data_IF_199202600558
#
_entry.id   IF_199202600558
#
_cell.length_a   1.000
_cell.length_b   1.000
_cell.length_c   1.000
_cell.angle_alpha   90.00
_cell.angle_beta   90.00
_cell.angle_gamma   90.00
#
_symmetry.space_group_name_H-M   'P 1'
#
loop_
_entity.id
_entity.type
_entity.pdbx_description
1 polymer ?
#
# COMPACT_ATOMS: atom_id res chain seq x y z
N UNK A 1 1.30 -0.83 74.64
CA UNK A 1 0.06 -0.53 73.43
C UNK A 1 0.95 0.04 72.54
N UNK A 2 1.04 -0.62 71.37
CA UNK A 2 1.66 0.16 70.13
C UNK A 2 0.70 0.28 69.58
N UNK A 3 0.25 1.76 68.77
CA UNK A 3 -0.76 2.48 68.06
C UNK A 3 -0.39 1.95 66.32
N UNK A 4 -0.23 0.93 65.90
CA UNK A 4 -0.16 1.09 64.37
C UNK A 4 -0.36 2.10 63.83
N UNK A 5 0.05 3.02 63.31
CA UNK A 5 -0.62 3.85 62.27
C UNK A 5 -0.84 3.13 61.28
N UNK A 6 -2.24 2.80 60.79
CA UNK A 6 -2.65 2.86 59.57
C UNK A 6 -2.99 3.60 58.44
N UNK A 7 -1.48 3.93 57.85
CA UNK A 7 -1.50 4.24 56.65
C UNK A 7 -2.50 4.24 56.10
N UNK A 8 -3.68 4.87 55.79
CA UNK A 8 -4.97 4.68 54.48
C UNK A 8 -3.74 5.66 53.26
N UNK A 9 -3.33 4.42 52.32
CA UNK A 9 -3.07 5.04 51.41
C UNK A 9 -4.24 5.77 50.45
N UNK A 10 -4.31 7.32 50.66
CA UNK A 10 -5.27 7.68 49.56
C UNK A 10 -4.47 8.17 48.44
N UNK A 11 -4.84 6.49 47.46
CA UNK A 11 -4.60 6.56 46.21
C UNK A 11 -5.62 7.51 45.45
N UNK A 12 -5.40 8.59 45.43
CA UNK A 12 -5.62 9.91 44.63
C UNK A 12 -6.13 9.13 43.11
N UNK A 13 -7.34 8.78 42.86
CA UNK A 13 -7.47 8.76 41.23
C UNK A 13 -7.20 9.98 40.03
N UNK A 14 -5.63 9.40 39.78
CA UNK A 14 -5.05 10.68 38.66
C UNK A 14 -5.75 10.42 37.56
N UNK A 15 -6.91 11.03 37.36
CA UNK A 15 -7.77 11.16 36.04
C UNK A 15 -7.78 12.22 35.71
N UNK A 16 -7.39 12.18 34.59
CA UNK A 16 -7.04 13.56 33.49
C UNK A 16 -8.32 14.24 32.99
N UNK A 17 -8.22 15.26 33.41
CA UNK A 17 -9.76 16.12 33.62
C UNK A 17 -10.36 16.10 32.19
N UNK A 18 -11.89 15.44 32.49
CA UNK A 18 -12.70 15.22 30.99
C UNK A 18 -12.94 16.42 30.20
N UNK A 19 -12.56 17.24 30.78
CA UNK A 19 -12.80 18.89 29.84
C UNK A 19 -12.04 18.63 28.74
N UNK A 20 -10.54 18.12 28.86
CA UNK A 20 -9.45 17.96 27.56
C UNK A 20 -10.22 17.04 26.71
N UNK A 21 -10.66 16.03 26.87
CA UNK A 21 -11.56 15.01 26.14
C UNK A 21 -12.85 15.73 25.05
N UNK A 22 -13.49 16.83 25.85
CA UNK A 22 -14.53 17.17 24.97
C UNK A 22 -14.37 18.32 24.11
N UNK A 23 -13.00 19.16 24.48
CA UNK A 23 -12.11 20.13 23.35
C UNK A 23 -11.57 19.28 22.60
N UNK A 24 -10.63 18.17 22.45
CA UNK A 24 -10.26 17.70 21.09
C UNK A 24 -11.61 17.01 20.52
N UNK A 25 -12.27 16.37 21.19
CA UNK A 25 -13.86 15.67 20.73
C UNK A 25 -14.46 17.01 19.58
N UNK A 26 -14.53 18.05 20.29
CA UNK A 26 -15.26 19.28 19.43
C UNK A 26 -14.52 19.35 18.54
N UNK A 27 -13.08 19.79 18.41
CA UNK A 27 -12.45 19.90 17.27
C UNK A 27 -12.38 19.04 16.13
N UNK A 28 -12.07 17.93 16.51
CA UNK A 28 -12.88 16.63 15.24
C UNK A 28 -14.08 16.42 14.35
N UNK A 29 -14.82 17.14 15.52
CA UNK A 29 -16.63 17.24 14.98
C UNK A 29 -16.86 17.99 14.11
N UNK A 30 -15.72 19.61 14.41
CA UNK A 30 -15.40 20.74 13.16
C UNK A 30 -14.61 20.22 12.13
N UNK A 31 -13.60 19.78 12.24
CA UNK A 31 -12.85 19.09 11.15
C UNK A 31 -13.43 18.09 10.40
N UNK A 32 -14.19 17.26 10.84
CA UNK A 32 -15.25 16.50 10.59
C UNK A 32 -16.19 17.25 9.25
N UNK A 33 -17.27 17.91 10.27
CA UNK A 33 -17.71 18.78 9.12
C UNK A 33 -17.09 19.69 8.26
N UNK A 34 -15.87 20.00 8.40
CA UNK A 34 -14.55 20.53 7.18
C UNK A 34 -14.77 20.02 6.36
N UNK A 35 -14.38 18.62 6.00
CA UNK A 35 -14.04 17.53 5.48
C UNK A 35 -15.91 17.43 4.63
N UNK A 36 -16.44 17.08 5.17
CA UNK A 36 -17.74 17.09 4.69
C UNK A 36 -18.07 18.36 3.42
N UNK A 37 -17.61 19.26 4.06
CA UNK A 37 -17.88 20.41 3.25
C UNK A 37 -17.23 20.71 2.24
N UNK A 38 -16.17 20.63 2.26
CA UNK A 38 -15.25 20.48 1.45
C UNK A 38 -15.27 19.46 -0.09
N UNK A 39 -15.95 18.37 0.87
CA UNK A 39 -16.31 17.38 -0.19
C UNK A 39 -17.49 17.84 -1.27
N UNK A 40 -18.22 19.04 -0.32
CA UNK A 40 -19.40 19.36 -0.94
C UNK A 40 -19.15 20.53 -2.47
N UNK A 41 -18.43 21.32 -1.88
CA UNK A 41 -17.66 22.60 -2.63
C UNK A 41 -16.82 22.20 -3.78
N UNK A 42 -16.92 22.57 -4.82
CA UNK A 42 -15.82 22.10 -5.87
C UNK A 42 -14.98 23.42 -6.07
N UNK A 43 -14.01 23.20 -5.23
CA UNK A 43 -12.62 24.39 -5.38
C UNK A 43 -12.11 24.67 -6.96
N UNK A 44 -12.16 23.46 -7.75
CA UNK A 44 -11.84 23.51 -9.08
C UNK A 44 -12.23 24.48 -9.68
N UNK A 45 -13.34 24.91 -9.66
CA UNK A 45 -13.66 26.07 -10.46
C UNK A 45 -13.43 27.12 -9.80
N UNK A 46 -13.78 27.40 -8.41
CA UNK A 46 -13.49 28.55 -7.85
C UNK A 46 -12.17 29.28 -8.06
N UNK A 47 -11.46 28.40 -8.16
CA UNK A 47 -9.72 28.57 -7.64
C UNK A 47 -9.07 28.84 -9.56
N UNK A 48 -9.79 27.81 -10.20
CA UNK A 48 -9.24 27.50 -11.50
C UNK A 48 -10.09 28.58 -12.78
N UNK A 49 -10.97 29.20 -12.81
CA UNK A 49 -11.41 29.94 -13.60
C UNK A 49 -11.74 29.48 -14.55
N UNK A 50 -12.12 28.46 -14.73
CA UNK A 50 -13.14 27.47 -15.81
C UNK A 50 -12.27 26.44 -16.67
N UNK A 51 -10.68 26.16 -15.94
CA UNK A 51 -9.98 25.38 -16.82
C UNK A 51 -10.57 24.03 -16.35
N UNK A 52 -11.69 23.30 -16.68
CA UNK A 52 -11.96 22.04 -16.59
C UNK A 52 -10.84 20.64 -15.89
N UNK A 53 -10.09 20.42 -16.76
CA UNK A 53 -8.81 19.64 -16.93
C UNK A 53 -7.47 19.81 -15.66
N UNK A 54 -7.86 20.83 -14.65
CA UNK A 54 -7.15 20.44 -13.76
C UNK A 54 -8.20 20.95 -12.16
N UNK A 55 -9.12 21.30 -12.40
CA UNK A 55 -10.22 20.96 -11.18
C UNK A 55 -10.08 20.11 -10.35
N UNK A 56 -9.74 18.94 -10.88
CA UNK A 56 -10.43 17.78 -10.20
C UNK A 56 -8.63 17.83 -9.46
N UNK A 57 -7.72 17.74 -9.83
CA UNK A 57 -6.62 17.75 -9.15
C UNK A 57 -6.83 18.75 -8.09
N UNK A 58 -6.82 20.14 -8.17
CA UNK A 58 -6.93 20.89 -6.90
C UNK A 58 -7.80 20.38 -5.52
N UNK A 59 -9.28 19.78 -6.07
CA UNK A 59 -9.85 19.63 -5.04
C UNK A 59 -9.24 18.39 -4.60
N UNK A 60 -8.72 17.58 -5.11
CA UNK A 60 -7.80 16.45 -4.19
C UNK A 60 -6.77 16.71 -3.53
N UNK A 61 -6.21 17.46 -3.62
CA UNK A 61 -4.99 18.46 -2.65
C UNK A 61 -5.62 19.12 -1.55
N UNK A 62 -6.71 19.55 -1.58
CA UNK A 62 -7.75 20.48 -0.99
C UNK A 62 -7.64 19.22 -0.10
N UNK A 63 -8.63 18.51 -0.68
CA UNK A 63 -8.89 17.21 0.39
C UNK A 63 -7.79 16.72 0.86
N UNK A 64 -6.64 16.13 0.72
CA UNK A 64 -5.09 15.41 1.40
C UNK A 64 -4.58 16.67 2.10
N UNK A 65 -4.52 17.63 1.85
CA UNK A 65 -4.33 19.13 2.80
C UNK A 65 -5.29 18.70 4.34
N UNK A 66 -6.89 18.76 3.93
CA UNK A 66 -7.53 19.04 5.08
C UNK A 66 -7.32 17.56 6.53
N UNK A 67 -7.13 16.67 5.28
CA UNK A 67 -7.09 15.39 5.89
C UNK A 67 -5.73 14.83 6.28
N UNK A 68 -4.73 16.09 5.99
CA UNK A 68 -3.22 16.12 6.79
C UNK A 68 -3.34 16.58 8.20
N UNK A 69 -3.93 17.86 8.17
CA UNK A 69 -4.10 18.48 9.47
C UNK A 69 -5.06 17.60 10.15
N UNK A 70 -5.76 17.19 9.83
CA UNK A 70 -7.11 16.12 10.79
C UNK A 70 -6.44 15.26 11.26
N UNK A 71 -5.04 14.05 10.57
CA UNK A 71 -4.10 13.43 10.91
C UNK A 71 -3.27 13.60 12.35
N UNK A 72 -2.52 14.95 11.60
CA UNK A 72 -1.89 15.60 12.76
C UNK A 72 -2.71 15.85 13.84
N UNK A 73 -3.87 16.49 13.99
CA UNK A 73 -4.50 16.48 15.34
C UNK A 73 -4.59 15.63 16.09
N UNK A 74 -5.13 15.05 15.17
CA UNK A 74 -5.76 13.43 16.05
C UNK A 74 -4.76 12.86 16.94
N UNK A 75 -3.15 12.96 16.10
CA UNK A 75 -2.08 12.31 16.86
C UNK A 75 -1.54 13.02 18.21
N UNK A 76 -1.56 14.24 17.89
CA UNK A 76 -1.06 15.39 19.03
C UNK A 76 -1.95 15.29 20.56
N UNK A 77 -3.38 14.91 20.24
CA UNK A 77 -4.43 14.89 21.11
C UNK A 77 -5.04 13.97 21.37
N UNK A 78 -5.29 13.10 20.64
CA UNK A 78 -6.43 11.88 20.61
C UNK A 78 -5.26 11.11 21.22
N UNK A 79 -4.50 10.75 20.44
CA UNK A 79 -3.63 10.05 21.03
C UNK A 79 -1.92 10.21 22.46
N UNK A 80 -2.76 11.77 22.92
CA UNK A 80 -1.91 12.32 23.82
C UNK A 80 0.05 12.22 23.92
N UNK A 81 0.02 12.47 22.46
CA UNK A 81 1.66 12.28 22.51
C UNK A 81 2.06 13.17 23.14
N UNK A 82 1.31 14.56 22.74
CA UNK A 82 2.29 15.89 23.71
C UNK A 82 2.52 15.55 25.40
N UNK A 83 1.25 14.73 26.05
CA UNK A 83 1.45 14.47 27.40
C UNK A 83 2.13 13.30 27.26
N UNK A 84 2.28 12.43 26.62
CA UNK A 84 3.13 10.77 26.87
C UNK A 84 4.73 10.85 27.41
N UNK A 85 5.24 10.14 27.31
CA UNK A 85 6.69 10.11 28.04
C UNK A 85 7.84 10.33 26.85
N UNK A 86 8.33 10.27 27.04
CA UNK A 86 9.79 10.51 25.56
C UNK A 86 9.58 9.14 24.74
N UNK A 87 9.59 8.45 25.45
CA UNK A 87 9.81 7.28 24.52
C UNK A 87 8.66 6.84 23.89
N UNK A 88 7.38 7.02 24.22
CA UNK A 88 6.09 6.95 23.38
C UNK A 88 6.09 7.80 22.59
N UNK A 89 6.56 8.92 22.34
CA UNK A 89 7.06 10.17 21.03
C UNK A 89 7.81 9.68 20.49
N UNK A 90 8.66 9.11 20.56
CA UNK A 90 9.72 8.49 19.58
C UNK A 90 9.68 7.09 19.26
N UNK A 91 8.72 6.37 19.62
CA UNK A 91 8.05 5.31 18.67
C UNK A 91 7.06 5.82 17.79
N UNK A 92 6.00 6.68 18.31
CA UNK A 92 5.24 7.24 17.42
C UNK A 92 5.60 7.92 16.19
N UNK A 93 6.84 8.64 16.29
CA UNK A 93 7.16 9.53 15.33
C UNK A 93 8.11 8.24 14.26
N UNK A 94 8.59 6.66 15.12
CA UNK A 94 8.67 5.95 14.05
C UNK A 94 8.18 5.49 13.24
N UNK A 95 7.08 5.08 13.95
CA UNK A 95 5.88 4.55 13.05
C UNK A 95 5.00 5.63 12.36
N UNK A 96 5.02 6.57 12.42
CA UNK A 96 4.53 7.46 11.42
C UNK A 96 5.76 7.85 10.36
N UNK A 97 7.12 8.02 10.44
CA UNK A 97 7.99 7.83 9.58
C UNK A 97 7.97 6.29 8.44
N UNK A 98 7.79 5.01 8.92
CA UNK A 98 7.15 4.05 8.55
C UNK A 98 6.16 4.18 7.65
N UNK A 99 5.25 4.51 7.92
CA UNK A 99 3.62 4.79 7.26
C UNK A 99 4.04 5.20 5.67
N UNK A 100 4.47 6.37 5.48
CA UNK A 100 4.45 6.85 4.22
C UNK A 100 5.47 5.54 3.05
N UNK A 101 6.82 4.89 3.73
CA UNK A 101 7.07 4.01 3.31
C UNK A 101 6.15 2.36 2.76
N UNK A 102 5.39 2.41 3.80
CA UNK A 102 4.57 1.12 3.92
C UNK A 102 3.30 1.71 2.11
N UNK A 103 2.82 3.04 2.47
CA UNK A 103 1.98 2.97 1.05
C UNK A 103 2.80 3.34 -0.34
N UNK A 104 3.87 4.12 -0.34
CA UNK A 104 4.87 3.28 -1.50
C UNK A 104 5.34 2.04 -1.69
N UNK A 105 5.11 0.96 -1.04
CA UNK A 105 5.42 0.07 -1.30
C UNK A 105 4.53 -0.29 -1.83
N UNK A 106 3.28 -0.39 -1.24
CA UNK A 106 1.36 -1.05 -1.68
C UNK A 106 1.17 -0.03 -3.09
N UNK A 107 1.89 1.31 -3.07
CA UNK A 107 1.61 1.69 -4.63
C UNK A 107 2.70 0.96 -5.72
N UNK A 108 3.82 0.62 -5.47
CA UNK A 108 4.48 0.05 -6.06
C UNK A 108 3.76 -1.32 -6.28
N UNK A 109 3.30 -2.22 -5.79
CA UNK A 109 2.22 -3.25 -5.55
C UNK A 109 1.25 -3.10 -7.09
N UNK A 110 0.67 -2.02 -6.86
CA UNK A 110 -0.35 -1.42 -7.16
C UNK A 110 -0.50 -0.76 -9.20
N UNK A 111 1.27 -0.66 -9.47
CA UNK A 111 1.40 -0.58 -10.61
C UNK A 111 2.10 -1.29 -11.26
N UNK A 112 2.65 -2.39 -10.82
CA UNK A 112 2.78 -3.65 -11.15
C UNK A 112 2.00 -4.36 -12.09
N UNK A 113 2.30 -4.18 -13.61
CA UNK A 113 1.62 -5.44 -14.13
C UNK A 113 1.49 -6.52 -13.56
N UNK A 114 0.52 -7.18 -13.55
CA UNK A 114 1.05 -8.76 -13.54
C UNK A 114 1.20 -9.78 -15.23
N UNK A 115 1.85 -10.09 -15.32
CA UNK A 115 2.57 -10.52 -16.40
C UNK A 115 1.99 -12.01 -16.53
N UNK A 116 1.15 -12.51 -17.05
CA UNK A 116 0.53 -14.28 -16.58
C UNK A 116 2.11 -14.60 -16.72
N UNK A 117 2.48 -15.69 -15.69
CA UNK A 117 3.05 -16.50 -15.81
C UNK A 117 3.22 -17.08 -16.82
N UNK A 118 4.17 -17.54 -17.28
CA UNK A 118 4.34 -18.54 -18.59
C UNK A 118 5.02 -19.91 -17.68
N UNK A 119 3.59 -20.10 -17.15
CA UNK A 119 4.46 -21.79 -16.81
C UNK A 119 5.04 -22.58 -17.28
N UNK A 120 5.63 -23.83 -16.82
CA UNK A 120 6.57 -24.83 -17.28
C UNK A 120 5.36 -25.41 -18.16
N UNK A 121 4.09 -25.19 -19.03
CA UNK A 121 3.90 -25.65 -19.94
C UNK A 121 4.04 -24.64 -21.32
N UNK A 122 4.99 -24.38 -21.52
CA UNK A 122 5.41 -24.18 -22.95
C UNK A 122 4.64 -22.95 -24.01
N UNK A 123 5.08 -21.97 -23.77
CA UNK A 123 5.39 -21.33 -25.03
C UNK A 123 6.59 -21.47 -25.80
N UNK A 124 6.09 -22.85 -26.28
CA UNK A 124 6.88 -23.80 -26.92
C UNK A 124 6.17 -24.45 -28.20
N UNK A 125 5.05 -23.80 -28.92
CA UNK A 125 4.52 -24.00 -29.83
C UNK A 125 4.30 -23.33 -30.84
N UNK A 126 5.00 -22.14 -30.94
CA UNK A 126 5.65 -21.51 -31.97
C UNK A 126 6.92 -20.50 -32.57
N UNK A 127 7.44 -21.35 -31.67
CA UNK A 127 9.09 -21.63 -32.51
C UNK A 127 9.67 -22.07 -33.22
N UNK A 128 8.89 -23.34 -33.29
CA UNK A 128 9.17 -24.46 -34.58
C UNK A 128 9.09 -23.82 -36.09
N UNK A 129 9.82 -23.64 -36.69
CA UNK A 129 10.02 -23.54 -38.08
C UNK A 129 9.08 -24.08 -38.65
N UNK A 130 8.14 -23.43 -39.61
CA UNK A 130 7.21 -24.11 -40.48
C UNK A 130 7.85 -25.69 -40.57
N UNK A 131 7.37 -26.51 -40.72
CA UNK A 131 7.08 -27.86 -40.89
C UNK A 131 7.22 -27.80 -42.48
N UNK A 132 8.18 -27.46 -43.91
CA UNK A 132 7.99 -27.50 -44.90
C UNK A 132 7.89 -29.39 -44.74
N UNK A 133 6.71 -29.93 -45.68
CA UNK A 133 6.24 -30.91 -45.79
C UNK A 133 6.81 -31.22 -46.84
N UNK A 134 7.99 -32.54 -46.88
CA UNK A 134 8.99 -33.51 -48.19
C UNK A 134 7.75 -33.71 -48.85
N UNK A 135 7.10 -34.05 -49.97
CA UNK A 135 6.40 -35.07 -50.18
C UNK A 135 6.67 -36.08 -50.23
N UNK A 136 7.53 -36.66 -48.82
CA UNK A 136 7.64 -38.13 -48.58
C UNK A 136 7.08 -38.16 -46.90
N UNK A 137 6.83 -37.03 -46.57
CA UNK A 137 6.24 -37.05 -44.71
C UNK A 137 5.25 -37.43 -44.74
N UNK A 138 4.41 -38.05 -45.55
CA UNK A 138 2.41 -38.38 -45.58
C UNK A 138 2.15 -39.97 -44.99
N UNK A 139 3.59 -40.34 -44.51
CA UNK A 139 3.54 -41.90 -43.65
C UNK A 139 3.24 -41.48 -42.26
N UNK A 140 2.52 -42.43 -41.50
CA UNK A 140 2.12 -42.36 -40.25
C UNK A 140 3.58 -42.69 -39.73
N UNK A 141 4.20 -42.33 -38.55
CA UNK A 141 5.07 -42.31 -37.77
C UNK A 141 4.64 -43.53 -36.78
N UNK A 142 5.17 -44.33 -37.38
CA UNK A 142 5.06 -45.66 -36.19
C UNK A 142 5.72 -45.00 -34.64
N UNK A 143 4.99 -45.31 -33.53
CA UNK A 143 5.53 -44.66 -32.12
C UNK A 143 6.50 -45.64 -31.55
N UNK A 144 6.99 -47.08 -32.39
CA UNK A 144 7.93 -47.90 -31.78
C UNK A 144 9.13 -48.16 -32.72
N UNK A 145 9.08 -46.94 -33.97
CA UNK A 145 11.01 -47.05 -34.38
C UNK A 145 11.93 -46.23 -33.57
N UNK A 146 12.14 -46.58 -32.13
CA UNK A 146 12.82 -45.85 -31.69
C UNK A 146 14.20 -46.10 -32.29
N UNK A 147 15.48 -45.12 -32.17
CA UNK A 147 16.49 -45.21 -31.49
C UNK A 147 17.39 -46.02 -32.52
N UNK A 148 18.47 -45.09 -32.76
CA UNK A 148 19.82 -45.53 -33.19
C UNK A 148 19.79 -45.19 -35.03
N UNK A 149 19.73 -44.26 -35.36
CA UNK A 149 20.35 -44.07 -37.09
C UNK A 149 21.27 -42.79 -37.18
N UNK A 150 22.38 -42.58 -36.15
CA UNK A 150 23.19 -41.43 -35.97
C UNK A 150 24.89 -42.18 -36.27
N UNK A 151 24.70 -43.64 -36.66
CA UNK A 151 25.89 -43.69 -37.07
C UNK A 151 26.11 -42.62 -38.35
N UNK A 152 27.00 -41.74 -37.27
CA UNK A 152 28.03 -40.57 -38.10
C UNK A 152 29.22 -41.70 -39.21
N UNK A 153 28.92 -41.10 -40.41
CA UNK A 153 30.09 -41.84 -41.45
C UNK A 153 31.75 -40.56 -41.16
N UNK A 154 32.13 -40.50 -40.34
CA UNK A 154 33.40 -40.09 -39.82
C UNK A 154 34.31 -39.88 -41.08
N UNK A 155 34.26 -39.54 -42.22
CA UNK A 155 34.47 -39.67 -43.58
C UNK A 155 35.87 -39.07 -43.08
N UNK A 156 37.06 -39.79 -43.01
CA UNK A 156 38.48 -39.32 -43.48
C UNK A 156 38.40 -38.35 -44.24
N UNK A 157 39.46 -37.38 -43.69
CA UNK A 157 40.23 -36.66 -44.19
C UNK A 157 40.96 -35.42 -43.41
N UNK A 158 42.30 -36.01 -42.76
CA UNK A 158 43.40 -34.45 -42.04
C UNK A 158 43.14 -34.73 -40.60
#
# INVERSE_FOLDING_TARGET
MAKSPLHADDHGHHIHPVGMYIRTGSALMVLMGLTVLAARVDFGDIVTGGHHQYGYYVNNLVAILIAAIKAFLVVMFFMHIKWSSSTAKVWALTGFFFLPILFSVFADYFTRSHEVVNGWTGSQMETALPRVIGENDQAPLDPKSSNNQNRNPRSSLW
#
